data_IF_048790684929
#
_entry.id   IF_048790684929
#
_cell.length_a   1.000
_cell.length_b   1.000
_cell.length_c   1.000
_cell.angle_alpha   90.00
_cell.angle_beta   90.00
_cell.angle_gamma   90.00
#
_symmetry.space_group_name_H-M   'P 1'
#
loop_
_entity.id
_entity.type
_entity.pdbx_description
1 polymer ?
#
# COMPACT_ATOMS: atom_id res chain seq x y z
N UNK A 1 -7.54 -6.09 42.52
CA UNK A 1 -7.87 -4.97 41.11
C UNK A 1 -8.01 -5.45 39.70
N UNK A 2 -6.71 -6.55 39.51
CA UNK A 2 -6.17 -6.84 38.53
C UNK A 2 -7.38 -8.50 37.97
N UNK A 3 -8.30 -8.76 38.20
CA UNK A 3 -9.35 -10.00 37.55
C UNK A 3 -10.00 -9.31 36.62
N UNK A 4 -10.93 -8.46 36.62
CA UNK A 4 -11.82 -7.68 35.93
C UNK A 4 -11.33 -7.10 34.33
N UNK A 5 -10.36 -6.23 34.93
CA UNK A 5 -9.55 -5.51 33.76
C UNK A 5 -9.07 -6.82 32.58
N UNK A 6 -8.72 -8.26 33.17
CA UNK A 6 -8.26 -9.26 32.65
C UNK A 6 -9.35 -9.66 31.70
N UNK A 7 -10.52 -9.75 32.21
CA UNK A 7 -11.83 -10.53 31.56
C UNK A 7 -12.33 -9.84 30.46
N UNK A 8 -12.63 -8.51 30.51
CA UNK A 8 -13.20 -7.12 29.56
C UNK A 8 -11.78 -7.77 28.54
N UNK A 9 -10.58 -7.38 28.56
CA UNK A 9 -9.33 -7.73 27.56
C UNK A 9 -9.56 -9.13 26.91
N UNK A 10 -9.89 -9.94 27.56
CA UNK A 10 -10.33 -11.47 26.73
C UNK A 10 -11.40 -11.69 26.18
N UNK A 11 -12.53 -11.18 26.57
CA UNK A 11 -14.02 -10.61 25.61
C UNK A 11 -13.74 -10.37 24.66
N UNK A 12 -12.95 -8.93 24.52
CA UNK A 12 -13.01 -8.07 23.47
C UNK A 12 -11.95 -8.53 22.41
N UNK A 13 -11.12 -9.78 22.89
CA UNK A 13 -10.11 -10.69 21.93
C UNK A 13 -10.70 -11.82 21.33
N UNK A 14 -11.93 -12.44 22.17
CA UNK A 14 -12.25 -13.01 21.38
C UNK A 14 -13.24 -12.46 20.47
N UNK A 15 -13.97 -11.26 20.60
CA UNK A 15 -14.88 -11.10 19.42
C UNK A 15 -14.34 -10.19 18.13
N UNK A 16 -12.84 -9.57 18.51
CA UNK A 16 -11.79 -9.39 17.25
C UNK A 16 -11.60 -10.65 16.51
N UNK A 17 -11.50 -11.54 16.75
CA UNK A 17 -11.23 -12.84 16.38
C UNK A 17 -12.18 -13.55 15.67
N UNK A 18 -13.78 -13.15 16.08
CA UNK A 18 -14.59 -13.89 15.38
C UNK A 18 -15.33 -12.97 14.26
N UNK A 19 -14.91 -12.03 14.10
CA UNK A 19 -14.97 -11.67 12.46
C UNK A 19 -14.46 -11.62 11.53
N UNK A 20 -13.33 -12.41 11.75
CA UNK A 20 -12.30 -13.23 10.60
C UNK A 20 -12.76 -14.36 9.61
N UNK A 21 -14.02 -14.44 8.91
CA UNK A 21 -15.16 -15.80 8.69
C UNK A 21 -14.67 -17.03 8.05
N UNK A 22 -13.24 -17.07 7.89
CA UNK A 22 -12.02 -18.28 7.30
C UNK A 22 -11.94 -18.79 9.11
N UNK A 23 -12.10 -20.28 9.07
CA UNK A 23 -11.31 -21.10 10.25
C UNK A 23 -10.35 -21.02 10.35
N UNK A 24 -9.65 -21.47 9.38
CA UNK A 24 -7.82 -21.67 8.88
C UNK A 24 -7.59 -20.23 8.94
N UNK A 25 -8.01 -19.14 9.05
CA UNK A 25 -7.18 -17.82 9.03
C UNK A 25 -7.40 -17.70 10.71
N UNK A 26 -8.74 -17.63 11.04
CA UNK A 26 -8.66 -17.53 12.89
C UNK A 26 -7.69 -18.44 13.50
N UNK A 27 -7.57 -19.22 12.87
CA UNK A 27 -6.52 -20.86 13.68
C UNK A 27 -4.81 -20.07 13.52
N UNK A 28 -4.89 -19.46 12.39
CA UNK A 28 -3.84 -19.41 12.10
C UNK A 28 -3.16 -17.95 12.66
N UNK A 29 -3.83 -16.72 12.66
CA UNK A 29 -3.99 -15.90 13.52
C UNK A 29 -3.92 -16.25 15.24
N UNK A 30 -4.89 -17.14 15.65
CA UNK A 30 -4.43 -17.63 17.25
C UNK A 30 -2.54 -18.03 17.54
N UNK A 31 -2.65 -19.08 16.12
CA UNK A 31 -1.28 -19.91 16.62
C UNK A 31 -0.35 -19.00 16.56
N UNK A 32 -0.26 -17.53 15.58
CA UNK A 32 0.50 -16.86 15.33
C UNK A 32 0.70 -15.75 16.65
N UNK A 33 -0.03 -15.75 17.49
CA UNK A 33 -0.38 -14.70 18.62
C UNK A 33 -0.08 -15.95 19.72
N UNK A 34 -0.61 -16.56 19.82
CA UNK A 34 0.47 -17.89 20.64
C UNK A 34 1.96 -17.74 20.73
N UNK A 35 1.57 -17.76 19.65
CA UNK A 35 3.77 -17.92 19.65
C UNK A 35 4.07 -16.70 19.67
N UNK A 36 3.95 -15.65 19.81
CA UNK A 36 3.73 -14.41 19.97
C UNK A 36 4.53 -13.85 18.93
N UNK A 37 4.44 -14.32 17.95
CA UNK A 37 5.34 -13.79 16.13
C UNK A 37 4.40 -12.39 15.81
N UNK A 38 3.33 -12.47 16.19
CA UNK A 38 2.70 -11.17 15.51
C UNK A 38 1.83 -10.31 17.01
N UNK A 39 2.20 -9.11 17.49
CA UNK A 39 1.52 -8.62 18.64
C UNK A 39 1.20 -6.93 18.64
N UNK A 40 0.64 -5.98 19.03
CA UNK A 40 -0.10 -4.70 19.00
C UNK A 40 -0.41 -4.83 17.25
N UNK A 41 0.23 -3.54 16.58
CA UNK A 41 -0.14 -2.92 15.69
C UNK A 41 0.05 -3.90 14.38
N UNK A 42 1.15 -4.82 14.64
CA UNK A 42 1.28 -5.61 13.20
C UNK A 42 0.21 -6.44 13.21
N UNK A 43 -0.48 -7.12 14.54
CA UNK A 43 -1.69 -8.44 14.44
C UNK A 43 -2.75 -7.47 14.54
N UNK A 44 -2.94 -6.26 14.12
CA UNK A 44 -3.91 -5.17 13.87
C UNK A 44 -3.93 -5.08 12.32
N UNK A 45 -2.69 -4.68 12.28
CA UNK A 45 -2.43 -4.93 10.29
C UNK A 45 -2.49 -6.01 9.57
N UNK A 46 -2.12 -7.36 10.12
CA UNK A 46 -2.70 -8.52 9.38
C UNK A 46 -4.11 -8.73 9.45
N UNK A 47 -4.86 -8.57 10.10
CA UNK A 47 -5.97 -8.86 10.27
C UNK A 47 -6.64 -7.78 9.17
N UNK A 48 -6.32 -6.79 9.22
CA UNK A 48 -6.88 -5.73 7.99
C UNK A 48 -6.79 -6.16 6.85
N UNK A 49 -5.38 -7.05 6.64
CA UNK A 49 -4.90 -7.26 5.18
C UNK A 49 -5.62 -8.42 4.94
N UNK A 50 -6.40 -9.18 6.04
CA UNK A 50 -6.59 -10.35 5.94
C UNK A 50 -8.52 -10.10 5.24
N UNK A 51 -9.24 -8.98 6.17
CA UNK A 51 -10.51 -8.53 5.70
C UNK A 51 -10.81 -8.35 4.14
N UNK A 52 -9.25 -7.71 4.05
CA UNK A 52 -9.23 -6.82 2.56
C UNK A 52 -9.25 -7.58 1.64
N UNK A 53 -8.42 -8.99 1.86
CA UNK A 53 -8.57 -10.27 0.95
C UNK A 53 -9.73 -10.50 1.12
N UNK A 54 -10.78 -10.84 1.85
CA UNK A 54 -12.30 -11.54 1.58
C UNK A 54 -12.66 -10.66 1.28
N UNK A 55 -12.77 -9.60 1.07
CA UNK A 55 -13.78 -8.24 0.56
C UNK A 55 -13.39 -8.46 -1.63
N UNK A 56 -12.31 -8.12 -1.56
CA UNK A 56 -11.25 -8.43 -2.91
C UNK A 56 -11.13 -9.73 -3.21
N UNK A 57 -11.87 -10.43 -2.43
CA UNK A 57 -11.65 -11.80 -2.86
C UNK A 57 -10.51 -12.43 -3.60
N UNK A 58 -9.93 -13.77 -2.70
CA UNK A 58 -8.88 -14.06 -3.01
C UNK A 58 -8.05 -13.89 -4.99
N UNK A 59 -7.48 -12.33 -4.63
CA UNK A 59 -7.00 -11.72 -6.14
C UNK A 59 -6.21 -13.74 -6.87
N UNK A 60 -6.58 -14.40 -7.82
CA UNK A 60 -6.33 -15.33 -8.28
C UNK A 60 -5.21 -15.02 -8.97
N UNK A 61 -4.48 -15.63 -9.04
CA UNK A 61 -2.41 -15.78 -8.99
C UNK A 61 -3.16 -15.34 -10.92
N UNK A 62 -3.19 -14.43 -11.24
CA UNK A 62 -2.77 -14.36 -12.51
C UNK A 62 -1.32 -14.06 -12.80
N UNK A 63 -0.69 -15.18 -12.78
CA UNK A 63 0.48 -15.05 -13.36
C UNK A 63 -0.13 -15.37 -15.12
N UNK A 64 0.83 -14.25 -16.20
CA UNK A 64 0.79 -14.28 -17.55
C UNK A 64 0.86 -15.31 -17.98
N UNK A 65 1.07 -16.51 -17.49
CA UNK A 65 1.36 -18.10 -17.52
C UNK A 65 0.72 -19.26 -17.25
N UNK A 66 -0.55 -18.75 -16.73
CA UNK A 66 -1.90 -19.70 -16.76
C UNK A 66 -1.83 -20.88 -15.86
N UNK A 67 -0.64 -21.03 -14.98
CA UNK A 67 -0.24 -22.32 -14.16
C UNK A 67 -1.10 -21.89 -13.04
N UNK A 68 -2.42 -22.31 -12.75
CA UNK A 68 -3.23 -22.44 -11.62
C UNK A 68 -2.50 -23.36 -10.66
N UNK A 69 -1.69 -22.50 -9.75
CA UNK A 69 -0.99 -22.94 -8.86
C UNK A 69 -2.04 -23.12 -7.90
N UNK A 70 -2.59 -24.91 -7.63
CA UNK A 70 -3.86 -25.20 -6.58
C UNK A 70 -3.39 -24.55 -5.30
N UNK A 71 -3.20 -23.44 -4.64
CA UNK A 71 -3.06 -22.52 -3.15
C UNK A 71 -4.26 -23.20 -2.97
N UNK A 72 -5.41 -23.24 -3.09
CA UNK A 72 -6.47 -23.57 -2.72
C UNK A 72 -6.30 -24.69 -1.26
N UNK A 73 -5.72 -25.37 -1.19
CA UNK A 73 -5.69 -26.81 -0.84
C UNK A 73 -4.87 -26.21 0.80
N UNK A 74 -3.52 -25.50 0.70
CA UNK A 74 -2.29 -24.93 1.84
C UNK A 74 -3.42 -24.32 3.05
N UNK A 75 -3.34 -25.09 4.36
CA UNK A 75 -4.08 -24.08 5.27
C UNK A 75 -3.30 -23.21 5.76
N UNK A 76 -3.94 -22.13 5.86
CA UNK A 76 -3.14 -20.67 6.17
C UNK A 76 -2.49 -20.90 7.25
N UNK A 77 -1.15 -21.07 6.87
CA UNK A 77 -0.06 -21.02 8.75
C UNK A 77 0.00 -19.76 9.36
N UNK A 78 0.80 -20.02 10.73
CA UNK A 78 1.11 -18.29 11.15
C UNK A 78 2.43 -17.92 10.41
N UNK A 79 3.47 -18.87 9.87
CA UNK A 79 4.45 -18.51 9.10
C UNK A 79 3.75 -17.71 8.11
N UNK A 80 3.20 -17.92 7.17
CA UNK A 80 2.54 -17.91 5.87
C UNK A 80 1.73 -16.49 6.05
N UNK A 81 1.21 -16.26 7.18
CA UNK A 81 0.68 -14.90 7.38
C UNK A 81 1.56 -13.71 7.53
N UNK A 82 2.63 -14.18 8.57
CA UNK A 82 4.23 -13.35 8.86
C UNK A 82 4.47 -12.80 7.52
N UNK A 83 5.26 -14.23 6.79
CA UNK A 83 5.30 -13.79 5.49
C UNK A 83 4.72 -12.67 4.48
N UNK A 84 3.25 -13.36 4.49
CA UNK A 84 2.41 -11.82 3.21
C UNK A 84 2.18 -10.67 3.97
N UNK A 85 2.42 -10.92 5.32
CA UNK A 85 2.53 -9.27 6.27
C UNK A 85 4.39 -8.57 4.79
N UNK A 86 4.93 -9.06 6.03
CA UNK A 86 6.35 -8.41 5.51
C UNK A 86 6.41 -8.48 4.18
N UNK A 87 6.15 -8.92 2.86
CA UNK A 87 6.21 -8.90 1.74
C UNK A 87 5.26 -7.29 1.51
N UNK A 88 4.21 -7.38 2.01
CA UNK A 88 3.36 -6.15 1.59
C UNK A 88 3.42 -4.56 2.26
N UNK A 89 4.17 -4.73 3.40
CA UNK A 89 5.12 -3.82 4.09
C UNK A 89 6.59 -3.35 3.13
N UNK A 90 7.00 -4.17 2.26
CA UNK A 90 8.03 -4.26 1.65
C UNK A 90 7.63 -3.78 0.00
N UNK A 91 6.49 -3.77 -0.07
CA UNK A 91 5.81 -3.38 -1.59
C UNK A 91 5.42 -1.70 -0.76
N UNK A 92 4.65 -1.49 0.18
CA UNK A 92 4.44 -0.06 0.36
C UNK A 92 5.40 0.75 0.61
N UNK A 93 6.37 -0.08 0.99
CA UNK A 93 8.19 1.01 1.21
C UNK A 93 8.59 1.69 0.18
N UNK A 94 8.58 0.19 -0.84
CA UNK A 94 9.10 0.53 -2.54
C UNK A 94 8.00 1.80 -3.28
N UNK A 95 6.54 1.37 -2.97
CA UNK A 95 5.48 2.23 -3.26
C UNK A 95 6.54 4.09 -3.11
N UNK A 96 5.89 4.30 -1.77
CA UNK A 96 7.04 5.27 -1.00
C UNK A 96 8.25 6.08 -1.56
N UNK A 97 9.01 5.34 -1.52
CA UNK A 97 10.61 5.35 -2.19
C UNK A 97 10.34 5.85 -4.10
N UNK A 98 9.47 5.03 -5.08
CA UNK A 98 9.28 5.24 -6.50
C UNK A 98 7.94 6.54 -6.32
N UNK A 99 7.17 7.12 -5.24
CA UNK A 99 6.80 8.34 -5.20
C UNK A 99 7.47 9.31 -4.89
N UNK A 100 8.66 9.65 -3.97
CA UNK A 100 9.35 10.31 -3.38
C UNK A 100 10.53 10.36 -4.57
N UNK A 101 10.85 9.82 -5.14
CA UNK A 101 11.53 10.36 -6.50
C UNK A 101 11.09 10.74 -7.98
N UNK A 102 9.66 10.40 -8.10
CA UNK A 102 8.84 10.99 -9.04
C UNK A 102 8.62 12.34 -9.18
N UNK A 103 8.27 12.63 -7.31
CA UNK A 103 7.80 13.82 -7.22
C UNK A 103 8.77 14.81 -6.77
N UNK A 104 10.12 14.14 -6.59
CA UNK A 104 11.44 14.88 -6.92
C UNK A 104 11.61 15.62 -8.44
N UNK A 105 11.67 14.12 -9.25
CA UNK A 105 11.70 14.48 -10.49
C UNK A 105 10.71 15.57 -11.18
N UNK A 106 9.58 15.48 -10.90
CA UNK A 106 8.44 15.75 -11.31
C UNK A 106 8.82 17.66 -11.14
N UNK A 107 9.69 18.00 -9.63
CA UNK A 107 9.85 19.25 -9.29
C UNK A 107 10.49 19.69 -10.00
N UNK A 108 11.54 18.80 -9.96
CA UNK A 108 12.74 19.50 -10.89
C UNK A 108 12.63 19.53 -12.07
N UNK A 109 11.86 19.10 -12.64
CA UNK A 109 11.08 19.36 -14.65
C UNK A 109 10.48 20.72 -14.63
N UNK A 110 9.29 21.08 -13.47
CA UNK A 110 8.55 22.32 -13.29
C UNK A 110 9.13 23.73 -13.23
N UNK A 111 10.20 23.35 -12.36
CA UNK A 111 11.02 24.25 -11.98
C UNK A 111 11.98 24.72 -13.53
N UNK A 112 12.53 23.58 -14.02
CA UNK A 112 12.98 24.08 -15.47
C UNK A 112 12.32 24.84 -16.19
N UNK A 113 10.71 24.34 -16.56
CA UNK A 113 10.14 25.08 -17.20
C UNK A 113 9.56 26.15 -16.96
N UNK A 114 9.73 26.60 -15.31
CA UNK A 114 9.32 27.94 -15.00
C UNK A 114 10.38 29.12 -15.11
N UNK A 115 11.46 28.36 -14.82
CA UNK A 115 12.67 28.81 -15.35
C UNK A 115 13.15 29.64 -16.56
N UNK A 116 12.91 28.74 -17.37
CA UNK A 116 12.71 28.76 -19.36
C UNK A 116 11.82 29.16 -19.73
N UNK A 117 10.43 29.60 -18.98
CA UNK A 117 9.14 30.61 -19.31
C UNK A 117 9.41 31.58 -18.91
N UNK A 118 10.59 31.99 -17.94
CA UNK A 118 10.71 33.16 -17.66
C UNK A 118 11.68 34.11 -18.38
N UNK A 119 12.09 33.74 -19.42
CA UNK A 119 12.93 34.26 -20.57
C UNK A 119 12.06 34.56 -21.71
N UNK A 120 11.67 35.79 -22.18
CA UNK A 120 11.03 36.08 -22.83
C UNK A 120 11.76 35.95 -24.22
N UNK A 121 13.01 35.84 -24.21
CA UNK A 121 13.91 35.71 -26.07
C UNK A 121 13.03 34.04 -26.44
N UNK A 122 13.01 32.46 -25.04
CA UNK A 122 12.83 31.99 -25.06
C UNK A 122 11.65 31.81 -25.65
N UNK A 123 10.48 32.10 -25.32
CA UNK A 123 9.12 32.63 -25.33
C UNK A 123 9.26 32.86 -26.90
N UNK A 124 9.43 33.85 -27.96
CA UNK A 124 9.50 34.40 -28.95
C UNK A 124 10.16 32.73 -29.78
N UNK A 125 11.13 32.55 -29.26
CA UNK A 125 11.69 31.41 -30.24
C UNK A 125 10.56 30.20 -30.58
N UNK A 126 9.62 29.80 -29.29
CA UNK A 126 8.30 28.82 -29.29
C UNK A 126 7.66 29.13 -30.56
N UNK A 127 7.29 30.55 -30.27
CA UNK A 127 5.90 31.16 -31.14
C UNK A 127 6.61 30.95 -32.96
N UNK A 128 7.69 31.59 -33.09
CA UNK A 128 8.11 31.66 -34.24
C UNK A 128 8.04 29.73 -35.14
N UNK A 129 8.72 28.56 -33.82
CA UNK A 129 8.34 27.37 -34.19
C UNK A 129 6.96 26.86 -33.71
N UNK A 130 5.70 27.48 -33.52
CA UNK A 130 4.61 27.21 -33.42
C UNK A 130 4.47 25.63 -32.02
N UNK A 131 5.68 25.96 -31.31
CA UNK A 131 5.97 25.23 -30.21
C UNK A 131 4.70 25.38 -28.55
N UNK A 132 4.25 26.76 -28.57
CA UNK A 132 3.66 27.17 -27.84
C UNK A 132 2.66 26.17 -26.98
N UNK A 133 2.34 25.18 -27.21
CA UNK A 133 1.58 24.26 -26.28
C UNK A 133 1.98 23.06 -25.43
N UNK A 134 2.04 23.66 -24.60
CA UNK A 134 1.91 22.74 -23.37
C UNK A 134 1.29 21.61 -22.48
N UNK A 135 1.59 20.48 -22.02
CA UNK A 135 0.59 19.75 -21.53
C UNK A 135 -0.32 20.25 -19.88
N UNK A 136 -1.21 20.45 -20.14
CA UNK A 136 -2.04 20.84 -18.71
C UNK A 136 -1.53 20.55 -17.13
N UNK A 137 -1.14 19.69 -16.67
CA UNK A 137 -0.48 19.10 -16.00
C UNK A 137 0.48 20.43 -15.61
N UNK A 138 1.57 20.54 -16.21
CA UNK A 138 2.54 21.24 -16.37
C UNK A 138 2.34 22.37 -16.27
N UNK A 139 1.54 22.99 -16.69
CA UNK A 139 1.01 24.73 -16.78
C UNK A 139 0.47 25.12 -16.11
N UNK A 140 -0.56 24.02 -15.57
CA UNK A 140 -1.21 24.49 -13.89
C UNK A 140 -0.16 24.85 -13.09
N UNK A 141 0.77 23.78 -13.30
CA UNK A 141 1.72 24.08 -11.57
C UNK A 141 2.95 24.90 -12.22
N UNK A 142 3.14 25.25 -13.33
CA UNK A 142 3.90 26.09 -13.31
C UNK A 142 3.59 27.88 -13.81
N UNK A 143 2.16 27.91 -13.47
CA UNK A 143 1.31 28.80 -13.27
C UNK A 143 0.74 29.62 -12.10
N UNK A 144 0.73 28.48 -10.99
CA UNK A 144 0.59 28.99 -9.57
C UNK A 144 1.88 28.94 -8.72
N UNK A 145 1.87 30.53 -8.32
CA UNK A 145 2.81 31.30 -7.54
C UNK A 145 2.45 30.13 -6.17
N UNK A 146 3.12 30.44 -5.06
CA UNK A 146 2.82 29.70 -3.86
C UNK A 146 2.07 30.52 -3.00
#
# INVERSE_FOLDING_TARGET
MSLVENCARRQHRAIEISRADDEGAQRALMDAYTEKKLRGKKFAAVRRLLERRQRHGRRVDETPFGRKVNRSGRPLTSDALVRAYRQEADRQKLMIKKAELTQGRLLFVTEAFRSLRSDEHFLTLLRAESLEVMPTYLEEHARTDP
#
